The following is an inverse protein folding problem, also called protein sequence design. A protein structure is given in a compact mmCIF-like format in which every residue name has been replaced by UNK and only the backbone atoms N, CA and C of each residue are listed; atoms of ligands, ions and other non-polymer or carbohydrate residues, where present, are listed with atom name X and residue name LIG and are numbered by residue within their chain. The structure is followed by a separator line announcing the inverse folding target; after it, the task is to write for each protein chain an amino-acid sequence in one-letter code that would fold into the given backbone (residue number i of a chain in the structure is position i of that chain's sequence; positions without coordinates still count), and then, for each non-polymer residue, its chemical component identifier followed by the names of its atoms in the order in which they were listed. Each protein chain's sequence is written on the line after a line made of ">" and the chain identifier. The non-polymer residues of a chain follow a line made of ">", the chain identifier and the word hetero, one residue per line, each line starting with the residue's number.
data_IF_320248618661
#
_entry.id   IF_320248618661
#
_cell.length_a   1.000
_cell.length_b   1.000
_cell.length_c   1.000
_cell.angle_alpha   90.00
_cell.angle_beta   90.00
_cell.angle_gamma   90.00
#
_symmetry.space_group_name_H-M   'P 1'
#
loop_
_entity.id
_entity.type
_entity.pdbx_description
1 polymer ?
#
# COMPACT_ATOMS: atom_id res chain seq x y z
N UNK A 1 -37.40 6.73 -34.13
CA UNK A 1 -37.51 5.67 -33.51
C UNK A 1 -36.15 5.31 -33.39
N UNK A 2 -35.24 4.45 -34.12
CA UNK A 2 -34.15 4.26 -34.23
C UNK A 2 -32.97 5.00 -33.19
N UNK A 3 -33.10 5.89 -33.20
CA UNK A 3 -31.77 7.19 -32.31
C UNK A 3 -31.67 7.26 -30.82
N UNK A 4 -33.47 7.62 -30.53
CA UNK A 4 -33.69 7.70 -29.25
C UNK A 4 -33.55 6.05 -28.51
N UNK A 5 -33.71 4.93 -29.31
CA UNK A 5 -32.79 3.92 -28.63
C UNK A 5 -31.55 3.75 -28.36
N UNK A 6 -30.57 4.14 -29.51
CA UNK A 6 -29.63 3.84 -29.42
C UNK A 6 -29.14 5.08 -28.40
N UNK A 7 -29.51 6.27 -27.88
CA UNK A 7 -29.25 6.80 -26.90
C UNK A 7 -28.72 6.71 -25.65
N UNK A 8 -30.08 5.71 -25.15
CA UNK A 8 -30.33 5.18 -24.10
C UNK A 8 -30.04 3.89 -23.59
N UNK A 9 -29.46 2.98 -25.09
CA UNK A 9 -28.37 2.21 -24.98
C UNK A 9 -26.90 2.96 -24.75
N UNK A 10 -26.61 3.85 -25.23
CA UNK A 10 -25.23 4.19 -24.53
C UNK A 10 -24.95 4.85 -23.22
N UNK A 11 -26.60 5.50 -22.87
CA UNK A 11 -26.60 5.72 -21.52
C UNK A 11 -26.31 4.66 -20.55
N UNK A 12 -26.99 3.51 -20.55
CA UNK A 12 -27.37 2.43 -19.51
C UNK A 12 -25.76 1.83 -19.92
N UNK A 13 -24.80 1.32 -20.85
CA UNK A 13 -23.73 1.85 -21.37
C UNK A 13 -22.62 2.11 -20.01
N UNK A 14 -22.47 3.68 -20.36
CA UNK A 14 -21.93 4.51 -19.12
C UNK A 14 -22.29 4.00 -17.94
N UNK A 15 -23.67 4.01 -17.30
CA UNK A 15 -23.76 3.62 -16.03
C UNK A 15 -23.28 2.49 -15.48
N UNK A 16 -23.02 0.86 -16.61
CA UNK A 16 -22.29 0.19 -16.16
C UNK A 16 -20.80 0.85 -16.21
N UNK A 17 -20.45 0.96 -16.88
CA UNK A 17 -19.11 1.17 -17.25
C UNK A 17 -18.64 2.21 -15.65
N UNK A 18 -19.48 3.18 -15.42
CA UNK A 18 -19.33 4.15 -13.97
C UNK A 18 -19.43 3.17 -12.95
N UNK A 19 -20.05 2.32 -12.62
CA UNK A 19 -20.48 1.04 -11.70
C UNK A 19 -19.17 0.10 -11.72
N UNK A 20 -18.56 -0.46 -12.80
CA UNK A 20 -17.43 -0.90 -13.10
C UNK A 20 -16.15 -0.53 -12.39
N UNK A 21 -15.93 1.07 -12.63
CA UNK A 21 -15.10 1.81 -12.46
C UNK A 21 -14.80 1.91 -10.78
N UNK A 22 -16.00 2.69 -10.53
CA UNK A 22 -16.24 2.40 -8.82
C UNK A 22 -15.69 1.58 -8.28
N UNK A 23 -16.28 -0.13 -8.40
CA UNK A 23 -15.68 -1.00 -7.95
C UNK A 23 -14.01 -1.27 -8.12
N UNK A 24 -13.45 -0.97 -9.12
CA UNK A 24 -12.19 -1.46 -9.54
C UNK A 24 -11.06 -0.29 -8.33
N UNK A 25 -12.06 0.92 -8.03
CA UNK A 25 -11.16 2.10 -7.66
C UNK A 25 -11.54 1.92 -5.94
N UNK A 26 -12.60 1.43 -5.59
CA UNK A 26 -12.71 1.97 -3.99
C UNK A 26 -13.88 0.68 -3.42
N UNK A 27 -13.59 -0.35 -4.02
CA UNK A 27 -14.75 -2.00 -4.16
C UNK A 27 -13.19 -3.28 -3.53
N UNK A 28 -11.91 -2.68 -4.02
CA UNK A 28 -10.47 -3.81 -3.40
C UNK A 28 -10.18 -3.13 -2.39
N UNK A 29 -9.61 -3.86 -1.64
CA UNK A 29 -8.57 -3.61 -0.32
C UNK A 29 -7.39 -3.90 -0.76
N UNK A 30 -6.28 -3.10 0.00
CA UNK A 30 -4.95 -3.61 -0.37
C UNK A 30 -4.63 -4.56 1.06
N UNK A 31 -3.42 -4.79 0.31
CA UNK A 31 -2.88 -6.27 0.82
C UNK A 31 -1.63 -6.51 0.48
N UNK A 32 -1.13 -7.24 1.51
CA UNK A 32 0.87 -7.35 1.16
C UNK A 32 0.80 -8.64 0.06
N UNK A 33 1.35 -8.81 -0.78
CA UNK A 33 2.18 -9.28 -1.58
C UNK A 33 2.97 -10.44 -1.72
N UNK A 34 4.05 -9.50 -1.07
CA UNK A 34 5.12 -10.20 -0.62
C UNK A 34 6.06 -9.66 0.74
N UNK A 35 6.76 -10.11 1.88
CA UNK A 35 7.65 -9.62 2.76
C UNK A 35 8.87 -10.19 3.36
N UNK A 36 9.80 -9.55 3.18
CA UNK A 36 10.67 -10.18 3.64
C UNK A 36 11.35 -9.21 4.61
N UNK A 37 12.08 -9.74 6.01
CA UNK A 37 12.68 -9.03 6.99
C UNK A 37 13.91 -9.44 7.03
N UNK A 38 14.88 -8.33 7.69
CA UNK A 38 16.05 -8.60 7.61
C UNK A 38 16.61 -7.79 8.88
N UNK A 39 17.64 -8.91 9.72
CA UNK A 39 17.96 -8.60 11.09
C UNK A 39 19.38 -8.85 10.83
N UNK A 40 19.97 -7.76 11.35
CA UNK A 40 21.51 -7.05 11.18
C UNK A 40 21.62 -6.69 12.91
N UNK A 41 22.47 -7.99 13.78
CA UNK A 41 22.30 -7.38 14.59
C UNK A 41 21.24 -7.14 15.53
N UNK A 42 21.17 -5.44 16.12
CA UNK A 42 19.98 -5.50 17.26
C UNK A 42 19.06 -4.40 15.75
N UNK A 43 19.43 -4.77 14.79
CA UNK A 43 18.95 -3.26 13.97
C UNK A 43 17.74 -4.20 12.62
N UNK A 44 16.52 -4.14 12.89
CA UNK A 44 15.53 -5.29 12.25
C UNK A 44 14.78 -4.11 11.19
N UNK A 45 15.13 -4.84 9.93
CA UNK A 45 14.97 -4.37 8.75
C UNK A 45 13.40 -5.10 8.05
N UNK A 46 12.38 -4.30 7.56
CA UNK A 46 11.04 -5.17 7.30
C UNK A 46 11.00 -4.29 6.03
N UNK A 47 11.06 -5.15 4.99
CA UNK A 47 10.83 -4.82 3.29
C UNK A 47 9.20 -5.48 2.94
N UNK A 48 8.07 -4.80 2.76
CA UNK A 48 7.00 -4.92 2.15
C UNK A 48 6.98 -4.85 1.00
N UNK A 49 6.02 -5.56 0.54
CA UNK A 49 5.57 -5.58 -1.14
C UNK A 49 3.94 -5.22 -0.79
N UNK A 50 3.47 -4.21 -1.02
CA UNK A 50 2.56 -3.88 -0.98
C UNK A 50 1.72 -3.74 -2.43
N UNK A 51 0.51 -4.24 -2.32
CA UNK A 51 -0.70 -4.30 -3.58
C UNK A 51 -1.65 -3.07 -3.32
N UNK A 52 -1.89 -2.29 -3.33
CA UNK A 52 -3.28 -1.17 -3.61
C UNK A 52 -4.72 -1.72 -3.94
N UNK A 53 -4.64 -2.79 -4.96
CA UNK A 53 -6.05 -2.37 -5.48
C UNK A 53 -6.51 -1.27 -6.42
N UNK A 54 -5.65 -0.49 -6.14
CA UNK A 54 -6.91 0.78 -6.93
C UNK A 54 -5.97 0.78 -7.99
N UNK A 55 -7.11 1.64 -8.93
CA UNK A 55 -6.82 1.88 -10.71
C UNK A 55 -5.91 3.22 -10.74
N UNK A 56 -5.89 3.88 -9.64
CA UNK A 56 -5.35 5.26 -9.65
C UNK A 56 -4.92 5.76 -7.95
N UNK A 57 -3.98 6.19 -7.61
CA UNK A 57 -3.47 6.80 -6.66
C UNK A 57 -2.78 7.99 -6.32
N UNK A 58 -3.82 9.22 -6.34
CA UNK A 58 -4.00 10.81 -6.79
C UNK A 58 -2.31 11.23 -5.39
N UNK A 59 -2.34 11.08 -4.52
CA UNK A 59 -1.44 11.38 -3.13
C UNK A 59 -0.77 10.38 -2.95
N UNK A 60 0.49 9.87 -2.91
CA UNK A 60 1.12 9.12 -2.73
C UNK A 60 1.51 9.03 -1.15
N UNK A 61 1.52 9.95 -0.97
CA UNK A 61 1.67 10.29 0.89
C UNK A 61 1.01 9.46 1.20
N UNK A 62 -0.33 10.41 0.83
CA UNK A 62 -1.44 9.51 1.95
C UNK A 62 -1.63 8.17 1.56
N UNK A 63 -1.20 7.59 0.72
CA UNK A 63 -1.58 6.20 0.20
C UNK A 63 -0.42 5.54 1.13
N UNK A 64 0.80 5.75 1.05
CA UNK A 64 2.13 5.68 2.43
C UNK A 64 1.47 5.53 3.50
N UNK A 65 0.97 6.58 4.07
CA UNK A 65 0.34 7.04 5.24
C UNK A 65 -0.44 5.78 5.90
N UNK A 66 -1.66 5.34 4.67
CA UNK A 66 -2.42 4.65 5.22
C UNK A 66 -1.77 3.38 5.51
N UNK A 67 -0.53 2.91 4.27
CA UNK A 67 0.43 1.41 4.51
C UNK A 67 0.79 1.24 5.66
N UNK A 68 1.30 2.56 6.37
CA UNK A 68 2.64 2.50 7.45
C UNK A 68 1.27 2.57 8.97
N UNK A 69 0.25 3.10 8.53
CA UNK A 69 -0.50 2.71 9.94
C UNK A 69 -1.06 1.22 9.61
N UNK A 70 -1.44 0.73 8.49
CA UNK A 70 -2.32 -0.36 8.48
C UNK A 70 -0.83 -1.64 8.81
N UNK A 71 0.43 -1.81 8.46
CA UNK A 71 1.63 -2.05 9.15
C UNK A 71 1.32 -2.06 10.89
N UNK A 72 1.77 -0.59 11.30
CA UNK A 72 1.36 -0.46 12.61
C UNK A 72 0.54 -1.40 13.59
N UNK A 73 -1.07 -1.17 12.80
CA UNK A 73 -1.87 -1.86 13.47
C UNK A 73 -1.68 -3.53 13.03
N UNK A 74 -1.32 -3.98 12.14
CA UNK A 74 -0.98 -5.42 11.74
C UNK A 74 -2.36 -5.79 11.52
N UNK A 75 -2.71 -4.76 10.41
CA UNK A 75 -4.13 -5.17 9.90
C UNK A 75 -4.26 -5.69 8.57
N UNK A 76 -2.93 -6.38 8.05
CA UNK A 76 -3.24 -6.86 6.79
C UNK A 76 -4.06 -7.88 6.99
N UNK A 77 -4.47 -8.48 5.25
CA UNK A 77 -4.96 -9.64 5.60
C UNK A 77 -4.07 -11.20 5.40
N UNK A 78 -3.29 -10.63 4.10
CA UNK A 78 -2.60 -11.65 4.00
C UNK A 78 -0.92 -12.20 5.07
N UNK A 79 -0.75 -11.40 5.90
CA UNK A 79 0.51 -11.28 6.59
C UNK A 79 -0.08 -10.74 8.24
N UNK A 80 0.57 -11.31 8.75
CA UNK A 80 0.72 -10.80 10.38
C UNK A 80 1.99 -11.22 11.05
N UNK A 81 2.13 -9.36 11.64
CA UNK A 81 3.75 -9.46 11.55
C UNK A 81 3.39 -9.75 13.01
N UNK A 82 5.09 -10.68 13.63
CA UNK A 82 4.95 -11.08 14.83
C UNK A 82 5.90 -9.53 15.64
N UNK A 83 5.14 -8.45 15.90
CA UNK A 83 5.38 -7.47 16.53
C UNK A 83 5.70 -7.97 18.17
N UNK A 84 4.65 -8.92 18.46
CA UNK A 84 5.13 -9.81 20.04
C UNK A 84 6.57 -9.91 20.21
N UNK A 85 7.30 -10.87 18.98
CA UNK A 85 8.53 -10.98 19.20
C UNK A 85 9.77 -9.98 19.20
N UNK A 86 9.98 -9.19 18.45
CA UNK A 86 10.70 -7.88 17.50
C UNK A 86 9.32 -7.01 16.59
N UNK A 87 9.84 -5.72 16.83
CA UNK A 87 9.25 -4.57 15.95
C UNK A 87 10.51 -4.12 15.44
N UNK A 88 10.28 -4.13 14.08
CA UNK A 88 11.17 -3.28 13.02
C UNK A 88 11.85 -1.96 13.37
N UNK A 89 12.56 -1.60 13.23
CA UNK A 89 13.25 -0.52 13.34
C UNK A 89 13.19 0.79 11.76
N UNK A 90 13.41 -0.44 11.13
CA UNK A 90 13.15 0.04 9.53
C UNK A 90 12.18 -0.26 9.19
N UNK A 91 11.46 0.32 7.92
CA UNK A 91 10.37 0.14 7.07
C UNK A 91 10.53 0.08 6.01
N UNK A 92 10.56 -0.76 4.97
CA UNK A 92 11.06 -0.35 3.32
C UNK A 92 9.81 -0.63 2.87
N UNK A 93 9.20 -0.10 1.98
CA UNK A 93 7.67 -0.70 0.65
C UNK A 93 7.94 -0.09 -0.47
N UNK A 94 7.69 -1.56 -0.99
CA UNK A 94 7.37 -0.94 -2.47
C UNK A 94 5.69 -1.17 -3.32
N UNK A 95 5.12 -0.04 -3.36
CA UNK A 95 3.83 -0.60 -3.94
C UNK A 95 3.30 -0.78 -5.24
N UNK A 96 2.79 -1.89 -5.48
CA UNK A 96 2.02 -2.62 -6.83
C UNK A 96 0.92 -2.00 -6.96
N UNK A 97 0.47 -1.44 -7.88
CA UNK A 97 -1.25 -1.46 -8.13
C UNK A 97 -2.16 -2.47 -8.12
N UNK A 98 -1.80 -3.49 -8.74
CA UNK A 98 -2.05 -5.00 -8.74
C UNK A 98 -0.94 -6.18 -8.54
N UNK A 99 -1.87 -7.46 -7.87
CA UNK A 99 -0.53 -8.65 -8.44
C UNK A 99 0.23 -8.58 -9.67
N UNK A 100 -0.61 -8.41 -10.66
CA UNK A 100 0.28 -8.99 -12.08
C UNK A 100 1.45 -7.63 -12.11
N UNK A 101 1.10 -6.37 -12.16
CA UNK A 101 2.30 -6.03 -11.69
C UNK A 101 3.38 -5.39 -11.13
N UNK A 102 3.26 -6.38 -9.97
CA UNK A 102 3.99 -6.77 -8.66
C UNK A 102 4.79 -7.79 -9.91
N UNK A 103 4.26 -8.90 -10.10
CA UNK A 103 4.89 -9.75 -11.40
C UNK A 103 5.50 -9.18 -12.64
N UNK A 104 5.20 -7.89 -13.06
CA UNK A 104 6.34 -7.24 -13.96
C UNK A 104 7.31 -6.72 -13.57
N UNK A 105 7.38 -6.20 -12.26
CA UNK A 105 8.22 -5.56 -11.47
C UNK A 105 7.98 -3.83 -11.67
N UNK A 106 6.65 -3.72 -12.18
CA UNK A 106 5.82 -2.26 -12.52
C UNK A 106 5.62 -1.67 -11.60
N UNK A 107 6.74 -1.21 -10.50
CA UNK A 107 6.05 -0.63 -9.43
C UNK A 107 5.25 0.75 -9.76
N UNK A 108 4.55 1.80 -8.61
CA UNK A 108 3.84 2.13 -8.64
C UNK A 108 5.19 4.16 -8.16
N UNK A 109 4.76 3.97 -6.60
CA UNK A 109 6.07 4.08 -5.80
C UNK A 109 6.75 3.25 -4.85
N UNK A 110 7.67 3.92 -4.38
CA UNK A 110 8.50 2.89 -2.92
C UNK A 110 8.73 4.02 -2.12
N UNK A 111 8.56 3.96 -0.90
CA UNK A 111 8.86 5.11 0.19
C UNK A 111 9.86 3.91 1.84
N UNK A 112 10.61 4.72 2.09
CA UNK A 112 11.25 4.02 3.53
C UNK A 112 10.43 5.02 4.82
N UNK A 113 10.11 4.18 5.49
CA UNK A 113 9.62 4.62 7.10
C UNK A 113 11.11 4.60 8.12
N UNK A 114 11.63 5.30 8.52
CA UNK A 114 12.92 5.57 9.02
C UNK A 114 12.87 6.42 10.15
N UNK A 115 13.69 6.19 11.51
CA UNK A 115 13.80 6.88 12.30
C UNK A 115 14.59 8.48 11.80
N UNK A 116 14.05 9.60 12.44
CA UNK A 116 15.35 10.63 12.03
C UNK A 116 16.43 10.54 12.92
N UNK A 117 16.60 9.60 13.95
CA UNK A 117 17.78 10.09 14.51
C UNK A 117 18.11 8.20 14.66
N UNK A 118 19.81 7.78 14.36
CA UNK A 118 20.37 6.47 14.34
C UNK A 118 20.13 5.60 15.82
N UNK A 119 19.08 6.31 16.59
CA UNK A 119 19.15 5.10 17.96
C UNK A 119 18.26 3.88 17.62
N UNK A 120 19.00 2.74 18.06
CA UNK A 120 18.32 1.64 17.51
C UNK A 120 17.13 0.76 18.76
N UNK A 121 16.95 2.00 19.52
CA UNK A 121 15.94 1.47 20.23
C UNK A 121 14.45 1.88 19.93
N UNK A 122 14.43 3.15 19.02
CA UNK A 122 13.05 3.48 17.85
C UNK A 122 12.42 2.14 17.64
N UNK A 123 11.46 2.21 17.42
CA UNK A 123 10.23 1.47 16.62
C UNK A 123 9.27 1.64 15.99
N UNK A 124 8.69 1.23 15.09
CA UNK A 124 7.67 1.84 14.11
C UNK A 124 6.00 2.06 14.73
N UNK A 125 6.22 1.20 15.94
CA UNK A 125 4.80 1.31 16.38
C UNK A 125 4.61 2.25 17.62
N UNK A 126 5.61 2.32 18.39
CA UNK A 126 5.49 3.74 19.49
C UNK A 126 6.19 4.50 19.38
N UNK A 127 6.90 4.59 18.49
CA UNK A 127 7.74 5.70 18.10
C UNK A 127 7.30 6.85 17.03
N UNK A 128 6.05 6.46 16.40
CA UNK A 128 5.92 7.14 15.28
C UNK A 128 6.14 8.31 15.02
N UNK A 129 5.84 8.94 15.86
CA UNK A 129 6.15 10.91 15.98
C UNK A 129 7.89 10.69 15.74
N UNK A 130 9.05 10.37 15.78
CA UNK A 130 10.18 10.30 15.63
C UNK A 130 10.69 9.62 14.43
N UNK A 131 9.70 9.38 13.59
CA UNK A 131 9.71 8.03 12.02
C UNK A 131 9.64 9.21 11.16
N UNK A 132 10.45 9.43 9.58
CA UNK A 132 10.35 10.33 8.47
C UNK A 132 9.68 9.20 7.75
N UNK A 133 8.15 9.47 6.68
CA UNK A 133 8.26 8.83 5.85
C UNK A 133 8.76 9.33 4.32
N UNK A 134 9.81 9.15 4.01
CA UNK A 134 10.31 9.45 2.50
C UNK A 134 9.95 8.92 1.74
N UNK A 135 9.41 9.55 0.74
CA UNK A 135 8.66 8.95 -0.65
C UNK A 135 10.57 8.93 -1.61
N UNK A 136 10.45 7.36 -2.58
CA UNK A 136 11.57 7.24 -3.12
C UNK A 136 10.79 7.36 -4.59
N UNK A 137 11.87 8.11 -5.63
CA UNK A 137 11.43 8.32 -6.82
C UNK A 137 12.05 7.26 -7.46
#
# INVERSE_FOLDING_TARGET
>A
MKKRWFISLIIGIIMVISGCLGYLQYGRDMDVYDSYAMTADNYHEERLTVVVNKLYVADQKVCAEEIVKRCRENSFKSVRFSYDQSIPNALYVTVYSSKRQAEKGKQMFSFSYLPEDSDETYNIVNDSDKFMLKLEK
#
